data_IF_828900390871
#
_entry.id   IF_828900390871
#
_cell.length_a   1.000
_cell.length_b   1.000
_cell.length_c   1.000
_cell.angle_alpha   90.00
_cell.angle_beta   90.00
_cell.angle_gamma   90.00
#
_symmetry.space_group_name_H-M   'P 1'
#
loop_
_entity.id
_entity.type
_entity.pdbx_description
1 polymer ?
#
# COMPACT_ATOMS: atom_id res chain seq x y z
N UNK A 1 11.43 -17.30 -2.49
CA UNK A 1 10.21 -17.90 -1.94
C UNK A 1 9.14 -18.05 -2.97
N UNK A 2 9.38 -19.69 -3.32
CA UNK A 2 7.91 -20.00 -4.40
C UNK A 2 6.52 -19.52 -3.83
N UNK A 3 5.82 -19.23 -4.42
CA UNK A 3 4.21 -18.85 -4.34
C UNK A 3 3.78 -19.70 -3.79
N UNK A 4 4.10 -20.80 -3.96
CA UNK A 4 3.21 -22.47 -3.01
C UNK A 4 3.46 -22.53 -2.15
N UNK A 5 4.71 -21.89 -1.94
CA UNK A 5 5.32 -21.98 0.22
C UNK A 5 4.29 -20.73 1.16
N UNK A 6 3.39 -19.99 0.32
CA UNK A 6 2.84 -18.96 1.53
C UNK A 6 1.83 -19.81 2.70
N UNK A 7 2.52 -20.68 3.27
CA UNK A 7 1.82 -21.53 4.57
C UNK A 7 2.00 -20.41 5.45
N UNK A 8 0.66 -19.98 6.12
CA UNK A 8 -0.35 -19.19 7.11
C UNK A 8 0.97 -19.40 8.64
N UNK A 9 1.53 -20.34 8.97
CA UNK A 9 2.25 -20.91 10.41
C UNK A 9 3.44 -20.58 9.53
N UNK A 10 4.42 -20.85 8.43
CA UNK A 10 5.62 -19.75 8.01
C UNK A 10 5.95 -18.09 8.40
N UNK A 11 4.60 -17.70 7.66
CA UNK A 11 4.16 -16.02 7.53
C UNK A 11 4.31 -15.70 9.40
N UNK A 12 3.29 -16.44 10.17
CA UNK A 12 3.02 -15.92 11.03
C UNK A 12 4.47 -15.99 12.27
N UNK A 13 5.22 -17.06 11.84
CA UNK A 13 6.74 -17.51 12.59
C UNK A 13 7.58 -16.37 12.15
N UNK A 14 7.48 -15.96 10.82
CA UNK A 14 8.41 -14.46 10.47
C UNK A 14 7.73 -13.26 10.90
N UNK A 15 6.59 -13.28 10.87
CA UNK A 15 6.21 -11.87 11.02
C UNK A 15 6.12 -11.69 12.79
N UNK A 16 6.01 -13.08 13.86
CA UNK A 16 6.13 -12.71 15.36
C UNK A 16 8.23 -12.68 15.40
N UNK A 17 8.85 -13.39 14.88
CA UNK A 17 10.01 -13.09 15.35
C UNK A 17 10.95 -11.85 14.59
N UNK A 18 10.55 -11.04 13.22
CA UNK A 18 10.96 -9.89 13.20
C UNK A 18 10.30 -8.53 12.80
N UNK A 19 8.71 -9.00 13.06
CA UNK A 19 7.53 -7.94 12.53
C UNK A 19 7.18 -7.49 10.97
N UNK A 20 7.76 -8.44 10.36
CA UNK A 20 7.83 -8.29 8.96
C UNK A 20 8.27 -9.64 7.90
N UNK A 21 8.24 -9.31 6.90
CA UNK A 21 8.33 -10.56 5.78
C UNK A 21 8.81 -10.18 4.33
N UNK A 22 10.09 -10.21 3.60
CA UNK A 22 10.08 -10.06 2.12
C UNK A 22 9.99 -10.81 0.96
N UNK A 23 9.29 -10.30 0.31
CA UNK A 23 9.26 -11.45 -0.82
C UNK A 23 9.23 -10.82 -1.84
N UNK A 24 9.89 -11.43 -2.79
CA UNK A 24 10.34 -11.69 -4.16
C UNK A 24 10.01 -12.20 -5.12
N UNK A 25 9.47 -12.12 -6.30
CA UNK A 25 8.91 -12.75 -7.39
C UNK A 25 9.69 -12.19 -8.88
N UNK A 26 9.63 -13.21 -10.15
CA UNK A 26 10.28 -12.01 -11.18
C UNK A 26 8.85 -12.06 -11.62
N UNK A 27 7.70 -12.59 -11.98
CA UNK A 27 6.45 -12.27 -12.26
C UNK A 27 6.17 -11.13 -12.01
N UNK A 28 6.25 -10.83 -10.33
CA UNK A 28 5.57 -10.17 -9.75
C UNK A 28 6.22 -8.88 -10.05
N UNK A 29 7.69 -8.97 -10.44
CA UNK A 29 8.71 -7.86 -10.92
C UNK A 29 8.13 -6.75 -12.11
N UNK A 30 7.75 -7.86 -13.15
CA UNK A 30 7.15 -7.95 -14.62
C UNK A 30 5.95 -7.01 -14.64
N UNK A 31 5.02 -7.89 -13.62
CA UNK A 31 3.49 -7.42 -13.40
C UNK A 31 3.72 -5.58 -12.70
N UNK A 32 4.91 -5.32 -11.92
CA UNK A 32 5.14 -4.12 -11.37
C UNK A 32 5.17 -3.33 -12.40
N UNK A 33 6.29 -3.52 -13.43
CA UNK A 33 6.82 -2.16 -14.46
C UNK A 33 5.03 -2.20 -15.13
N UNK A 34 4.27 -3.17 -15.74
CA UNK A 34 3.52 -2.90 -16.27
C UNK A 34 2.13 -2.04 -15.32
N UNK A 35 1.73 -2.25 -14.18
CA UNK A 35 1.28 -1.33 -13.12
C UNK A 35 1.61 0.24 -12.98
N UNK A 36 2.86 0.58 -12.56
CA UNK A 36 3.42 1.34 -12.76
C UNK A 36 3.49 2.63 -13.97
N UNK A 37 3.12 1.83 -15.00
CA UNK A 37 2.83 2.16 -16.35
C UNK A 37 1.87 2.74 -16.87
N UNK A 38 0.79 1.81 -16.14
CA UNK A 38 -0.98 2.41 -15.79
C UNK A 38 -1.16 3.37 -14.68
N UNK A 39 0.01 3.32 -13.88
CA UNK A 39 -0.47 4.48 -12.76
C UNK A 39 0.33 6.04 -13.57
N UNK A 40 1.32 5.92 -13.87
CA UNK A 40 1.82 7.25 -14.75
C UNK A 40 0.77 7.88 -15.51
N UNK A 41 -0.40 6.87 -16.28
CA UNK A 41 -1.20 7.28 -17.07
C UNK A 41 -2.52 7.87 -16.17
N UNK A 42 -2.31 7.14 -15.05
CA UNK A 42 -3.39 8.21 -14.12
C UNK A 42 -3.50 9.13 -13.62
N UNK A 43 -2.04 9.39 -13.71
CA UNK A 43 -1.33 10.68 -13.11
C UNK A 43 -1.97 11.86 -14.11
N UNK A 44 -1.89 11.55 -15.50
CA UNK A 44 -2.16 12.30 -16.08
C UNK A 44 -3.85 12.54 -16.64
N UNK A 45 -4.79 12.07 -16.18
CA UNK A 45 -6.15 11.69 -16.44
C UNK A 45 -7.00 11.87 -15.54
N UNK A 46 -6.71 11.25 -14.44
CA UNK A 46 -7.89 11.19 -13.05
C UNK A 46 -7.18 12.83 -12.18
N UNK A 47 -8.59 13.43 -12.28
CA UNK A 47 -8.55 14.73 -10.96
C UNK A 47 -7.61 14.44 -9.56
N UNK A 48 -7.17 15.25 -9.82
CA UNK A 48 -6.20 15.26 -8.03
C UNK A 48 -7.49 16.31 -7.16
N UNK A 49 -8.00 15.24 -6.24
CA UNK A 49 -9.23 16.21 -5.11
C UNK A 49 -8.29 16.56 -4.22
N UNK A 50 -8.65 17.65 -3.69
CA UNK A 50 -8.15 18.42 -2.20
C UNK A 50 -8.50 17.45 -1.04
N UNK A 51 -7.71 17.25 0.14
CA UNK A 51 -7.61 16.83 1.13
C UNK A 51 -9.03 16.88 2.10
N UNK A 52 -9.17 17.54 1.97
CA UNK A 52 -10.30 17.93 2.91
C UNK A 52 -11.77 16.83 2.39
N UNK A 53 -11.51 16.76 0.60
CA UNK A 53 -12.38 16.20 -0.29
C UNK A 53 -13.06 14.31 0.42
N UNK A 54 -14.19 14.52 0.84
CA UNK A 54 -14.95 13.01 1.26
C UNK A 54 -14.42 11.96 -0.08
N UNK A 55 -13.98 10.69 0.79
CA UNK A 55 -14.28 9.77 -0.62
C UNK A 55 -15.23 8.78 0.20
N UNK A 56 -15.21 8.33 -0.83
CA UNK A 56 -16.86 7.38 -1.30
C UNK A 56 -16.35 6.24 -2.32
N UNK A 57 -15.86 4.87 -1.47
CA UNK A 57 -15.39 3.71 -1.84
C UNK A 57 -16.66 2.97 -2.59
N UNK A 58 -17.48 3.69 -2.90
CA UNK A 58 -19.21 3.01 -4.07
C UNK A 58 -18.60 4.21 -5.33
N UNK A 59 -17.79 4.89 -5.62
CA UNK A 59 -17.55 5.77 -6.40
C UNK A 59 -16.86 5.02 -6.97
N UNK A 60 -15.71 4.19 -6.93
CA UNK A 60 -14.52 3.57 -7.60
C UNK A 60 -15.55 2.16 -8.63
N UNK A 61 -16.65 2.31 -8.70
CA UNK A 61 -17.14 1.70 -9.78
C UNK A 61 -17.04 2.29 -10.93
N UNK A 62 -16.76 3.44 -11.06
CA UNK A 62 -16.76 4.69 -11.92
C UNK A 62 -15.53 4.92 -12.71
N UNK A 63 -14.68 5.54 -11.95
CA UNK A 63 -13.94 5.83 -11.74
C UNK A 63 -12.41 6.55 -11.00
N UNK A 64 -10.88 5.65 -10.95
CA UNK A 64 -9.95 5.88 -9.97
C UNK A 64 -10.38 7.18 -9.25
N UNK A 65 -9.93 6.99 -7.74
CA UNK A 65 -10.28 8.31 -6.48
C UNK A 65 -8.82 8.93 -6.55
N UNK A 66 -8.35 9.50 -6.95
CA UNK A 66 -7.03 10.52 -6.62
C UNK A 66 -7.22 11.68 -5.52
N UNK A 67 -6.55 11.74 -4.49
CA UNK A 67 -6.63 13.01 -3.35
C UNK A 67 -4.84 12.85 -3.06
N UNK A 68 -4.89 13.88 -2.76
CA UNK A 68 -3.93 14.55 -1.54
C UNK A 68 -4.03 14.25 -0.41
N UNK A 69 -3.32 13.80 0.29
CA UNK A 69 -2.53 13.38 1.76
C UNK A 69 -1.84 14.42 2.38
N UNK A 70 -1.79 15.43 3.05
CA UNK A 70 -0.82 16.53 3.29
C UNK A 70 -1.48 16.77 4.92
N UNK A 71 -0.27 17.26 5.84
CA UNK A 71 -0.60 17.30 7.21
C UNK A 71 -0.89 15.76 8.37
N UNK A 72 -0.90 16.40 9.27
CA UNK A 72 -1.49 15.49 10.30
C UNK A 72 -2.74 15.19 10.53
N UNK A 73 -3.73 16.10 9.87
CA UNK A 73 -5.21 15.48 10.10
C UNK A 73 -4.87 15.64 8.23
N UNK A 74 -5.50 14.41 7.46
CA UNK A 74 -6.17 14.65 6.09
C UNK A 74 -7.34 14.89 5.50
N UNK A 75 -8.09 15.19 6.49
CA UNK A 75 -9.53 15.55 6.41
C UNK A 75 -10.67 14.32 7.05
N UNK A 76 -9.65 13.03 7.00
CA UNK A 76 -10.09 11.69 7.68
C UNK A 76 -9.74 11.40 9.28
N UNK A 77 -9.68 12.17 9.82
CA UNK A 77 -8.36 12.62 11.02
C UNK A 77 -7.32 11.58 11.54
N UNK A 78 -6.76 11.38 10.62
CA UNK A 78 -5.78 10.67 10.71
C UNK A 78 -4.60 11.16 11.25
N UNK A 79 -3.44 11.14 12.45
CA UNK A 79 -2.91 12.02 13.27
C UNK A 79 -1.47 11.35 12.74
N UNK A 80 -1.47 11.21 11.93
CA UNK A 80 -0.08 10.91 10.98
C UNK A 80 0.01 12.09 10.36
N UNK A 81 1.67 12.67 10.03
CA UNK A 81 1.97 13.59 9.48
C UNK A 81 2.33 12.72 8.34
N UNK A 82 1.88 13.45 7.39
CA UNK A 82 2.02 12.68 5.71
C UNK A 82 1.93 13.94 4.55
N UNK A 83 2.75 14.02 3.73
CA UNK A 83 2.44 14.58 2.24
C UNK A 83 2.85 13.82 1.59
N UNK A 84 1.32 13.42 0.37
CA UNK A 84 1.87 12.16 -0.69
C UNK A 84 0.69 12.41 -1.19
N UNK A 85 0.39 11.91 -2.58
CA UNK A 85 -0.95 11.66 -3.32
C UNK A 85 -1.45 9.76 -2.71
N UNK A 86 -2.85 9.70 -2.72
CA UNK A 86 -3.14 8.36 -2.45
C UNK A 86 -4.30 8.42 -3.73
N UNK A 87 -3.93 7.21 -4.55
CA UNK A 87 -5.30 7.04 -5.59
C UNK A 87 -5.73 5.57 -5.38
N UNK A 88 -6.86 5.50 -5.22
CA UNK A 88 -7.52 4.31 -5.04
C UNK A 88 -8.03 3.74 -6.31
N UNK A 89 -8.04 2.27 -6.32
CA UNK A 89 -8.67 1.53 -7.69
C UNK A 89 -9.70 0.42 -6.97
N UNK A 90 -10.41 0.43 -8.43
CA UNK A 90 -10.98 -0.81 -8.20
C UNK A 90 -10.84 -2.03 -9.01
N UNK A 91 -10.61 -3.03 -8.11
CA UNK A 91 -9.41 -3.96 -8.92
C UNK A 91 -9.85 -4.73 -10.12
N UNK A 92 -11.61 -4.59 -10.54
CA UNK A 92 -11.97 -5.01 -11.54
C UNK A 92 -12.24 -3.78 -12.67
N UNK A 93 -11.58 -3.27 -12.58
CA UNK A 93 -11.38 -2.16 -13.46
C UNK A 93 -10.36 -2.83 -14.75
N UNK A 94 -11.30 -2.52 -15.69
CA UNK A 94 -10.76 -3.28 -17.18
C UNK A 94 -9.97 -2.24 -17.99
N UNK A 95 -9.76 -0.98 -17.44
CA UNK A 95 -8.87 0.64 -17.53
C UNK A 95 -7.97 0.01 -17.32
N UNK A 96 -7.64 -0.90 -16.23
CA UNK A 96 -6.14 -0.80 -15.46
C UNK A 96 -6.19 -2.15 -15.06
N UNK A 97 -5.87 -3.13 -16.41
CA UNK A 97 -5.66 -4.47 -16.22
C UNK A 97 -4.93 -4.85 -15.31
N UNK A 98 -3.21 -4.27 -15.28
CA UNK A 98 -2.40 -4.67 -14.60
C UNK A 98 -2.46 -4.35 -13.09
N UNK A 99 -2.32 -3.58 -12.98
CA UNK A 99 -2.89 -3.06 -11.45
C UNK A 99 -4.01 -3.58 -10.82
N UNK A 100 -5.23 -4.18 -11.82
CA UNK A 100 -5.86 -4.74 -11.56
C UNK A 100 -5.92 -6.31 -10.93
N UNK A 101 -4.67 -6.62 -11.59
CA UNK A 101 -4.11 -8.27 -11.68
C UNK A 101 -3.27 -8.35 -10.42
N UNK A 102 -2.28 -6.54 -9.75
CA UNK A 102 -1.32 -6.68 -8.75
C UNK A 102 -2.43 -6.64 -7.65
N UNK A 103 -3.81 -5.85 -7.66
CA UNK A 103 -4.18 -5.96 -6.33
C UNK A 103 -5.03 -7.28 -5.89
N UNK A 104 -5.71 -7.87 -7.29
CA UNK A 104 -6.02 -9.66 -7.32
C UNK A 104 -5.08 -10.13 -6.33
N UNK A 105 -3.84 -10.05 -7.09
CA UNK A 105 -2.58 -10.95 -6.25
C UNK A 105 -2.20 -10.79 -5.15
N UNK A 106 -2.60 -9.63 -4.87
CA UNK A 106 -2.36 -9.28 -3.23
C UNK A 106 -3.26 -9.31 -2.22
N UNK A 107 -4.76 -9.40 -2.71
CA UNK A 107 -6.24 -10.11 -1.82
C UNK A 107 -6.14 -11.38 -2.09
N UNK A 108 -5.55 -12.42 -2.80
CA UNK A 108 -5.79 -13.90 -2.95
C UNK A 108 -4.70 -14.24 -1.72
N UNK A 109 -3.26 -13.58 -1.79
CA UNK A 109 -2.32 -14.19 -0.97
C UNK A 109 -3.04 -13.55 0.88
N UNK A 110 -3.43 -12.26 0.77
CA UNK A 110 -3.86 -11.97 1.79
C UNK A 110 -5.53 -12.81 2.41
N UNK A 111 -6.27 -13.07 1.68
CA UNK A 111 -7.40 -13.91 1.79
C UNK A 111 -7.16 -15.28 1.75
N UNK A 112 -6.09 -16.03 1.64
CA UNK A 112 -5.14 -17.28 2.26
C UNK A 112 -4.86 -17.51 3.33
N UNK A 113 -3.84 -16.33 3.34
CA UNK A 113 -3.49 -15.71 4.89
C UNK A 113 -4.28 -15.56 6.38
N UNK A 114 -5.21 -14.84 5.83
CA UNK A 114 -6.44 -14.85 6.63
C UNK A 114 -7.53 -16.19 7.08
N UNK A 115 -7.21 -17.31 6.05
CA UNK A 115 -8.25 -18.38 5.86
C UNK A 115 -9.65 -18.03 5.83
N UNK A 116 -9.98 -17.06 4.93
CA UNK A 116 -11.09 -16.54 4.43
C UNK A 116 -11.53 -16.79 3.04
N UNK A 117 -12.89 -16.50 2.41
CA UNK A 117 -12.95 -16.67 1.41
C UNK A 117 -12.39 -15.96 -0.03
N UNK A 118 -12.00 -16.50 -0.94
CA UNK A 118 -11.23 -16.00 -2.10
C UNK A 118 -12.04 -14.11 -2.37
N UNK A 119 -13.40 -14.27 -2.41
CA UNK A 119 -13.98 -12.72 -2.74
C UNK A 119 -14.28 -11.90 -1.55
N UNK A 120 -13.51 -12.57 -0.01
CA UNK A 120 -13.71 -12.08 1.70
C UNK A 120 -13.57 -10.08 0.86
N UNK A 121 -13.97 -9.39 1.35
CA UNK A 121 -13.86 -7.31 0.93
C UNK A 121 -14.35 -7.14 -0.18
N UNK A 122 -14.76 -8.39 -1.53
CA UNK A 122 -14.97 -7.97 -2.31
C UNK A 122 -16.92 -7.51 -2.28
N UNK A 123 -17.50 -7.47 -1.13
CA UNK A 123 -18.52 -7.39 -1.06
C UNK A 123 -19.02 -6.77 0.24
N UNK A 124 -19.09 -5.54 0.49
CA UNK A 124 -19.01 -4.64 1.51
C UNK A 124 -20.22 -5.00 2.82
N UNK A 125 -21.41 -5.54 1.82
CA UNK A 125 -22.22 -5.73 2.61
C UNK A 125 -22.95 -6.84 3.62
N UNK A 126 -22.19 -7.84 2.88
CA UNK A 126 -21.68 -9.08 3.22
C UNK A 126 -20.61 -9.28 4.60
N UNK A 127 -19.28 -8.95 3.82
CA UNK A 127 -18.34 -8.99 4.68
C UNK A 127 -17.90 -7.75 5.57
N UNK A 128 -18.55 -6.39 5.65
CA UNK A 128 -18.53 -5.52 6.69
C UNK A 128 -16.98 -4.57 6.41
N UNK A 129 -16.59 -5.31 5.42
CA UNK A 129 -15.25 -4.67 4.80
C UNK A 129 -15.30 -4.65 3.56
N UNK A 130 -14.45 -3.56 3.05
CA UNK A 130 -14.38 -3.02 1.61
C UNK A 130 -12.58 -3.02 1.43
N UNK A 131 -12.12 -3.71 0.27
CA UNK A 131 -10.80 -3.86 -0.45
C UNK A 131 -10.80 -2.27 -1.18
N UNK A 132 -9.76 -1.87 -0.04
CA UNK A 132 -8.83 -0.42 0.18
C UNK A 132 -7.88 -0.77 -1.27
N UNK A 133 -7.70 -0.93 -2.24
CA UNK A 133 -6.25 -0.86 -3.21
C UNK A 133 -6.29 0.16 -3.64
N UNK A 134 -5.06 0.82 -3.27
CA UNK A 134 -4.72 1.97 -3.30
C UNK A 134 -2.88 1.84 -4.21
N UNK A 135 -2.56 3.10 -4.69
CA UNK A 135 -1.03 3.72 -4.61
C UNK A 135 -0.77 4.54 -4.24
N UNK A 136 0.00 4.34 -2.81
CA UNK A 136 0.63 5.53 -2.44
C UNK A 136 1.72 5.99 -3.65
N UNK A 137 1.86 7.48 -3.70
CA UNK A 137 2.69 7.98 -4.51
C UNK A 137 3.31 9.26 -3.16
N UNK A 138 4.54 9.00 -3.28
CA UNK A 138 5.65 10.12 -2.41
C UNK A 138 6.66 10.80 -3.41
N UNK A 139 5.94 11.96 -3.82
CA UNK A 139 6.91 12.90 -5.16
C UNK A 139 8.30 13.45 -4.00
N UNK A 140 9.03 13.56 -5.62
CA UNK A 140 10.40 14.13 -5.16
C UNK A 140 10.31 15.83 -4.06
N UNK A 141 11.31 16.03 -3.31
CA UNK A 141 10.50 17.47 -2.83
C UNK A 141 9.72 17.40 -1.59
N UNK A 142 10.41 16.67 -0.75
CA UNK A 142 9.74 15.94 0.48
C UNK A 142 8.27 15.53 0.86
N UNK A 143 8.17 14.45 -0.03
CA UNK A 143 7.23 12.90 -0.01
C UNK A 143 7.21 12.32 1.13
N UNK A 144 6.48 12.27 2.21
CA UNK A 144 6.70 11.63 3.19
C UNK A 144 5.64 11.00 3.89
N UNK A 145 5.57 9.80 4.96
CA UNK A 145 5.01 9.61 6.19
C UNK A 145 5.27 9.60 7.44
N UNK A 146 4.63 9.80 7.93
CA UNK A 146 5.49 9.98 9.97
C UNK A 146 5.31 8.41 10.32
N UNK A 147 6.54 8.07 11.25
CA UNK A 147 6.44 6.91 11.41
C UNK A 147 5.46 6.13 12.59
N UNK A 148 4.52 5.38 12.44
CA UNK A 148 3.09 4.64 12.44
C UNK A 148 2.96 3.20 12.97
N UNK A 149 1.90 3.38 14.18
CA UNK A 149 1.27 1.60 13.62
C UNK A 149 -0.01 1.72 12.92
N UNK A 150 -0.72 0.36 12.68
CA UNK A 150 -1.28 -0.02 12.22
C UNK A 150 -2.78 -0.43 13.00
N UNK A 151 -2.51 0.00 14.19
CA UNK A 151 -2.91 -0.76 15.01
C UNK A 151 -4.86 -0.63 15.41
N UNK A 152 -5.36 0.56 14.92
CA UNK A 152 -6.90 0.69 14.23
C UNK A 152 -7.19 -0.39 13.88
N UNK A 153 -6.76 -0.58 12.81
CA UNK A 153 -7.00 -1.88 11.52
C UNK A 153 -7.01 -3.17 12.19
N UNK A 154 -5.83 -3.32 12.71
CA UNK A 154 -6.05 -4.64 13.57
C UNK A 154 -6.85 -4.60 14.27
N UNK A 155 -7.27 -3.84 15.55
CA UNK A 155 -7.93 -3.83 16.11
C UNK A 155 -9.72 -3.86 15.54
N UNK A 156 -9.78 -3.77 14.52
CA UNK A 156 -11.20 -3.39 13.86
C UNK A 156 -11.23 -5.49 13.03
N UNK A 157 -10.13 -5.79 12.75
CA UNK A 157 -10.27 -6.69 12.35
C UNK A 157 -10.17 -8.03 13.65
N UNK A 158 -9.31 -7.68 14.56
CA UNK A 158 -9.68 -8.54 15.79
C UNK A 158 -11.39 -8.99 16.50
N UNK A 159 -11.81 -7.71 16.24
CA UNK A 159 -13.01 -7.57 16.77
C UNK A 159 -14.38 -8.79 15.91
N UNK A 160 -13.60 -9.07 15.10
CA UNK A 160 -14.42 -10.24 14.15
C UNK A 160 -13.22 -11.26 14.13
N UNK A 161 -12.47 -11.98 15.02
CA UNK A 161 -11.88 -12.68 15.11
C UNK A 161 -10.56 -13.13 13.49
N UNK A 162 -10.08 -12.08 12.74
CA UNK A 162 -9.55 -12.09 12.10
C UNK A 162 -8.11 -11.59 11.93
N UNK A 163 -7.41 -12.19 12.00
CA UNK A 163 -5.79 -11.25 11.57
C UNK A 163 -5.57 -9.99 10.96
N UNK A 164 -4.95 -9.88 11.16
CA UNK A 164 -4.23 -8.46 10.10
C UNK A 164 -2.83 -8.98 9.65
N UNK A 165 -3.28 -8.62 8.25
CA UNK A 165 -1.73 -8.80 7.31
C UNK A 165 -2.20 -7.13 6.62
N UNK A 166 -0.98 -6.34 6.78
CA UNK A 166 -0.76 -5.77 6.24
C UNK A 166 0.23 -5.69 4.68
N UNK A 167 0.14 -5.59 3.38
CA UNK A 167 0.48 -5.92 2.34
C UNK A 167 0.93 -4.33 1.71
N UNK A 168 1.68 -4.56 1.33
CA UNK A 168 2.25 -3.53 -0.04
C UNK A 168 3.85 -3.94 -0.55
N UNK A 169 3.22 -3.61 -2.07
CA UNK A 169 4.78 -3.91 -3.07
C UNK A 169 5.53 -2.60 -3.53
N UNK A 170 6.27 -2.50 -3.76
CA UNK A 170 7.49 -1.41 -4.46
C UNK A 170 7.56 -1.31 -5.82
N UNK A 171 6.62 -0.03 -5.97
CA UNK A 171 6.31 0.44 -7.83
C UNK A 171 7.46 1.06 -8.36
N UNK A 172 8.71 1.64 -7.05
CA UNK A 172 9.54 2.54 -7.95
C UNK A 172 10.73 2.04 -7.56
N UNK A 173 11.87 2.41 -7.84
CA UNK A 173 13.51 1.74 -8.04
C UNK A 173 13.93 2.99 -7.39
N UNK A 174 14.34 2.96 -6.54
CA UNK A 174 15.83 3.55 -5.28
C UNK A 174 16.33 4.07 -6.26
N UNK A 175 17.50 4.98 -6.25
CA UNK A 175 18.27 5.59 -7.27
C UNK A 175 18.31 5.70 -9.03
N UNK A 176 17.19 5.10 -9.19
CA UNK A 176 16.34 5.98 -10.31
C UNK A 176 15.34 6.95 -10.51
N UNK A 177 13.94 6.41 -9.95
CA UNK A 177 12.88 7.11 -9.41
C UNK A 177 13.10 7.98 -8.65
N UNK A 178 13.90 8.08 -7.27
CA UNK A 178 13.76 9.05 -6.31
C UNK A 178 15.65 8.68 -5.65
N UNK A 179 16.11 8.93 -4.91
CA UNK A 179 17.47 9.13 -4.36
C UNK A 179 17.43 9.02 -2.75
N UNK A 180 17.23 9.73 -2.39
CA UNK A 180 17.30 9.88 -0.96
C UNK A 180 15.85 9.74 -0.08
N UNK A 181 15.51 9.26 1.27
CA UNK A 181 14.61 8.87 1.79
C UNK A 181 14.11 7.50 1.52
N UNK A 182 12.78 7.09 1.56
CA UNK A 182 11.75 5.86 1.07
C UNK A 182 11.29 5.22 2.30
N UNK A 183 10.89 4.02 2.16
CA UNK A 183 10.34 3.00 3.16
C UNK A 183 11.22 2.41 3.80
N UNK A 184 10.76 2.92 5.46
CA UNK A 184 11.28 2.45 6.60
C UNK A 184 9.94 1.31 7.18
N UNK A 185 11.26 0.60 8.06
CA UNK A 185 10.11 -0.37 9.18
C UNK A 185 11.06 -0.61 10.28
N UNK A 186 10.17 -0.53 11.44
CA UNK A 186 11.49 -0.80 12.76
C UNK A 186 11.04 -2.33 13.15
N UNK A 187 12.35 -2.99 13.43
CA UNK A 187 11.84 -5.15 13.37
C UNK A 187 11.42 -4.46 15.05
N UNK A 188 11.08 -5.82 15.34
CA UNK A 188 10.91 -6.01 16.42
C UNK A 188 12.27 -6.31 17.55
N UNK A 189 13.06 -6.16 16.66
CA UNK A 189 14.43 -5.95 17.19
C UNK A 189 15.52 -4.61 17.55
N UNK A 190 13.97 -3.78 17.13
CA UNK A 190 14.70 -1.98 17.29
C UNK A 190 15.61 -1.33 16.28
N UNK A 191 15.59 -2.64 15.04
CA UNK A 191 16.62 -2.43 13.81
C UNK A 191 15.60 -1.51 12.88
N UNK A 192 15.90 -0.44 12.53
CA UNK A 192 15.54 0.22 11.08
C UNK A 192 16.14 -0.85 9.76
N UNK A 193 14.78 -0.91 9.18
CA UNK A 193 15.27 -1.68 7.91
C UNK A 193 14.90 -0.56 6.71
N UNK A 194 15.50 -0.65 5.72
CA UNK A 194 15.11 0.34 4.46
C UNK A 194 14.53 -0.71 3.10
N UNK A 195 13.39 -0.57 3.34
CA UNK A 195 12.66 -1.53 2.34
C UNK A 195 13.14 -1.46 0.96
N UNK A 196 13.78 -0.26 0.82
CA UNK A 196 13.61 -0.13 -0.90
C UNK A 196 15.48 -0.65 -1.09
N UNK A 197 16.22 -0.96 0.05
CA UNK A 197 17.23 -1.79 -0.47
C UNK A 197 17.17 -2.72 -0.05
N UNK A 198 16.21 -3.49 1.20
CA UNK A 198 16.57 -4.77 1.53
C UNK A 198 15.17 -5.46 0.42
N UNK A 199 14.61 -4.80 -0.16
CA UNK A 199 13.75 -5.41 -0.73
C UNK A 199 13.60 -5.35 -2.64
N UNK A 200 13.74 -3.97 -2.89
CA UNK A 200 13.63 -3.20 -4.21
C UNK A 200 12.37 -3.51 -4.95
N UNK A 201 12.62 -2.86 -5.96
CA UNK A 201 11.36 -2.77 -7.20
C UNK A 201 10.63 -4.29 -6.99
N UNK A 202 9.47 -4.16 -6.87
CA UNK A 202 8.81 -5.80 -6.94
C UNK A 202 8.52 -6.14 -6.29
N UNK A 203 9.36 -5.92 -4.67
CA UNK A 203 8.76 -6.61 -3.71
C UNK A 203 7.83 -6.53 -3.39
N UNK A 204 7.05 -7.68 -2.87
CA UNK A 204 5.75 -8.06 -1.67
C UNK A 204 6.53 -7.98 -0.45
N UNK A 205 6.11 -6.59 0.67
CA UNK A 205 6.46 -6.43 1.90
C UNK A 205 4.81 -7.06 3.05
N UNK A 206 4.81 -7.72 3.50
CA UNK A 206 4.00 -8.13 4.79
C UNK A 206 4.38 -7.73 6.40
N UNK A 207 3.77 -7.09 6.73
CA UNK A 207 3.99 -7.33 8.38
C UNK A 207 2.54 -6.80 9.18
N UNK A 208 2.57 -6.42 10.39
CA UNK A 208 1.48 -6.92 11.21
C UNK A 208 1.09 -4.83 11.84
N UNK A 209 0.18 -5.06 12.28
CA UNK A 209 -0.42 -3.71 12.65
C UNK A 209 0.63 -3.15 13.49
N UNK A 210 1.44 -4.00 14.61
CA UNK A 210 2.25 -3.73 15.67
C UNK A 210 3.71 -3.35 14.98
N UNK A 211 3.72 -3.15 13.80
CA UNK A 211 4.94 -3.13 12.83
C UNK A 211 5.36 -1.36 12.75
N UNK A 212 5.95 -0.87 13.38
CA UNK A 212 6.01 0.33 13.51
C UNK A 212 6.79 0.80 11.95
N UNK A 213 6.36 1.78 11.38
CA UNK A 213 6.65 1.61 9.87
C UNK A 213 5.79 3.03 9.27
N UNK A 214 7.01 3.62 7.76
CA UNK A 214 6.39 5.28 7.48
C UNK A 214 7.44 5.26 6.67
N UNK A 215 7.63 6.22 5.37
CA UNK A 215 8.63 6.94 4.54
C UNK A 215 8.98 8.01 4.98
N UNK A 216 10.26 8.00 5.14
CA UNK A 216 11.58 9.08 4.79
C UNK A 216 11.16 9.98 4.15
N UNK A 217 11.93 11.26 4.14
CA UNK A 217 11.56 12.50 3.24
C UNK A 217 12.23 11.86 1.93
N UNK A 218 11.63 11.99 0.79
CA UNK A 218 11.92 12.02 -0.70
C UNK A 218 12.76 12.98 -1.35
N UNK A 219 14.10 12.80 -1.55
CA UNK A 219 14.68 13.85 -2.12
C UNK A 219 14.16 15.67 -1.73
N UNK A 220 14.14 15.32 -0.58
CA UNK A 220 14.08 17.00 -0.04
C UNK A 220 14.98 18.78 -0.70
N UNK A 221 15.84 17.77 -1.54
CA UNK A 221 16.43 18.66 -2.43
C UNK A 221 15.85 19.19 -3.63
N UNK A 222 15.16 18.88 -3.66
CA UNK A 222 13.75 18.64 -5.24
C UNK A 222 12.58 19.68 -4.44
N UNK A 223 12.35 20.58 -5.82
CA UNK A 223 11.04 20.97 -5.99
C UNK A 223 10.03 20.01 -5.88
N UNK A 224 8.66 20.23 -4.81
CA UNK A 224 7.59 19.48 -5.00
C UNK A 224 7.00 20.02 -5.99
N UNK A 225 6.29 18.86 -6.76
CA UNK A 225 5.43 18.45 -7.85
C UNK A 225 4.70 17.18 -7.65
N UNK A 226 3.38 17.28 -7.26
CA UNK A 226 2.34 15.76 -7.48
C UNK A 226 1.83 15.82 -9.12
N UNK A 227 2.31 16.84 -9.91
CA UNK A 227 2.17 16.55 -11.19
C UNK A 227 3.29 14.94 -12.25
N UNK A 228 4.36 14.90 -11.35
CA UNK A 228 5.19 14.36 -11.98
C UNK A 228 5.59 12.93 -11.46
N UNK A 229 5.89 11.86 -12.46
CA UNK A 229 5.58 10.66 -11.83
C UNK A 229 7.09 10.13 -11.28
N UNK A 230 7.84 10.70 -10.98
CA UNK A 230 9.02 10.72 -10.46
C UNK A 230 8.02 10.08 -9.08
N UNK A 231 9.30 9.90 -8.15
CA UNK A 231 9.42 9.89 -6.84
C UNK A 231 9.31 8.27 -6.18
N UNK A 232 8.92 7.84 -4.97
CA UNK A 232 8.43 6.88 -4.01
C UNK A 232 7.08 6.66 -4.02
N UNK A 233 7.07 5.52 -4.84
CA UNK A 233 5.83 4.19 -5.10
C UNK A 233 5.67 3.29 -4.41
N UNK A 234 4.31 2.75 -4.05
CA UNK A 234 3.61 1.62 -3.66
C UNK A 234 2.16 1.13 -3.88
N UNK A 235 2.16 0.31 -4.63
CA UNK A 235 0.68 -0.54 -3.96
C UNK A 235 0.59 -1.34 -2.90
N UNK A 236 -0.84 -0.57 -2.12
CA UNK A 236 -0.92 -1.37 -1.03
C UNK A 236 -2.64 -1.73 -1.31
N UNK A 237 -2.83 -2.68 -0.32
CA UNK A 237 -4.62 -3.26 0.00
C UNK A 237 -4.80 -3.02 1.36
N UNK A 238 -5.75 -2.79 1.94
CA UNK A 238 -6.24 -2.90 2.65
C UNK A 238 -7.41 -3.21 3.27
N UNK A 239 -8.31 -3.86 4.70
CA UNK A 239 -9.48 -3.67 4.90
C UNK A 239 -10.04 -2.85 5.55
N UNK A 240 -10.54 -1.91 5.13
CA UNK A 240 -11.40 -0.96 5.37
C UNK A 240 -12.73 -1.57 5.74
N UNK A 241 -13.11 -1.16 7.17
CA UNK A 241 -14.83 -1.00 7.29
C UNK A 241 -15.68 -0.19 6.28
N UNK A 242 -17.01 -1.26 5.95
CA UNK A 242 -18.14 -0.35 5.29
C UNK A 242 -19.22 0.13 5.89
N UNK A 243 -18.91 1.25 6.40
CA UNK A 243 -19.95 2.07 7.30
C UNK A 243 -20.65 2.45 6.25
#
# INVERSE_FOLDING_TARGET
>A
MDRTNFKRETVDEELNRHGYLIFRDRELERLCDAARKEYEFTLRRVKLHAPAEAFDYRRLTIEPWRKLAIGSRNGLGSPIAQNLQSTYFNPIDLNYPALGQLFNLMIGVRNSLMEVEPDFGKNPNRDGFWNACRVHHYPRGGGFMGLHRDEYFRGKLAEKNKPFYQMLVLLSRKNVDFFTGGSVLISFKDIKIDLETDGGFGSMILYDGRTKHGVEDVDLDQILDFSRPDGRMAALINLYCAT
#
